data_IF_672182550611
#
_entry.id   IF_672182550611
#
_cell.length_a   1.000
_cell.length_b   1.000
_cell.length_c   1.000
_cell.angle_alpha   90.00
_cell.angle_beta   90.00
_cell.angle_gamma   90.00
#
_symmetry.space_group_name_H-M   'P 1'
#
loop_
_entity.id
_entity.type
_entity.pdbx_description
1 polymer ?
#
# COMPACT_ATOMS: atom_id res chain seq x y z
N UNK A 1 -8.04 -16.01 -4.31
CA UNK A 1 -7.92 -15.99 -2.70
C UNK A 1 -6.48 -15.61 -2.08
N UNK A 2 -6.29 -14.16 -2.05
CA UNK A 2 -4.50 -13.85 -1.85
C UNK A 2 -4.64 -14.02 -0.24
N UNK A 3 -3.26 -14.81 -0.35
CA UNK A 3 -2.71 -14.99 1.22
C UNK A 3 -1.99 -13.42 1.58
N UNK A 4 -2.06 -13.07 2.51
CA UNK A 4 -1.27 -11.84 2.74
C UNK A 4 -0.76 -12.80 3.74
N UNK A 5 0.65 -13.01 3.69
CA UNK A 5 1.64 -13.36 4.66
C UNK A 5 2.47 -12.29 5.31
N UNK A 6 1.97 -11.46 6.48
CA UNK A 6 2.80 -10.67 7.28
C UNK A 6 3.58 -11.36 8.30
N UNK A 7 4.89 -11.18 8.01
CA UNK A 7 5.89 -11.93 8.77
C UNK A 7 6.09 -10.42 9.93
N UNK A 8 6.57 -10.95 11.14
CA UNK A 8 6.62 -9.95 12.09
C UNK A 8 8.13 -10.20 12.44
N UNK A 9 9.19 -9.32 11.88
CA UNK A 9 10.25 -9.55 12.98
C UNK A 9 10.56 -8.47 13.52
N UNK A 10 10.54 -8.95 15.05
CA UNK A 10 10.95 -8.17 16.30
C UNK A 10 12.40 -8.08 16.45
N UNK A 11 13.30 -6.71 16.48
CA UNK A 11 14.65 -6.36 16.58
C UNK A 11 14.70 -6.26 18.04
N UNK A 12 15.65 -6.54 18.58
CA UNK A 12 15.67 -6.61 20.49
C UNK A 12 17.05 -5.47 21.06
N UNK A 13 16.65 -4.48 20.07
CA UNK A 13 17.98 -3.67 20.10
C UNK A 13 17.30 -1.95 20.31
N UNK A 14 16.15 -1.71 20.72
CA UNK A 14 15.32 -0.47 20.86
C UNK A 14 15.42 0.61 19.94
N UNK A 15 15.23 0.08 19.06
CA UNK A 15 15.24 1.12 17.73
C UNK A 15 13.88 0.74 17.35
N UNK A 16 13.07 1.88 17.16
CA UNK A 16 11.26 1.97 16.72
C UNK A 16 11.84 1.70 15.48
N UNK A 17 10.96 0.86 14.67
CA UNK A 17 11.12 0.23 13.54
C UNK A 17 9.68 0.28 12.48
N UNK A 18 9.21 0.97 11.62
CA UNK A 18 7.72 0.76 10.98
C UNK A 18 8.01 0.13 9.76
N UNK A 19 7.40 -1.38 9.97
CA UNK A 19 6.90 -2.69 9.38
C UNK A 19 5.77 -1.99 8.19
N UNK A 20 6.35 -2.31 6.75
CA UNK A 20 5.37 -2.16 6.08
C UNK A 20 4.93 -3.77 5.78
N UNK A 21 3.62 -4.30 6.16
CA UNK A 21 3.30 -5.78 6.02
C UNK A 21 3.66 -5.55 4.13
N UNK A 22 4.44 -6.54 3.37
CA UNK A 22 4.78 -6.43 1.97
C UNK A 22 3.62 -6.33 1.11
N UNK A 23 3.80 -5.49 0.14
CA UNK A 23 2.33 -5.48 -1.02
C UNK A 23 2.16 -6.65 -1.10
N UNK A 24 0.65 -7.32 -0.43
CA UNK A 24 0.10 -8.75 -1.30
C UNK A 24 -0.37 -8.02 -1.91
N UNK A 25 0.11 -8.54 -3.49
CA UNK A 25 -0.33 -8.60 -4.68
C UNK A 25 -1.77 -9.50 -4.57
N UNK A 26 -2.56 -9.68 -4.44
CA UNK A 26 -3.59 -9.71 -4.40
C UNK A 26 -4.86 -9.91 -5.49
N UNK A 27 -3.91 -10.79 -6.37
CA UNK A 27 -4.97 -11.19 -7.81
C UNK A 27 -6.24 -11.03 -7.47
N UNK A 28 -7.19 -9.71 -7.47
CA UNK A 28 -8.18 -10.23 -7.55
C UNK A 28 -8.85 -10.18 -8.66
N UNK A 29 -9.44 -11.82 -8.67
CA UNK A 29 -10.09 -12.26 -9.83
C UNK A 29 -11.58 -12.24 -9.64
N UNK A 30 -12.01 -11.77 -8.56
CA UNK A 30 -13.27 -12.22 -8.42
C UNK A 30 -13.63 -10.60 -7.15
N UNK A 31 -14.47 -10.06 -7.68
CA UNK A 31 -15.38 -8.97 -6.50
C UNK A 31 -16.26 -9.79 -5.35
N UNK A 32 -15.87 -9.48 -4.07
CA UNK A 32 -16.75 -9.97 -3.01
C UNK A 32 -18.00 -9.50 -3.04
N UNK A 33 -19.03 -9.98 -2.79
CA UNK A 33 -20.45 -9.62 -3.12
C UNK A 33 -20.88 -10.01 -1.99
N UNK A 34 -20.79 -11.07 -0.92
CA UNK A 34 -21.64 -11.20 0.27
C UNK A 34 -20.29 -12.43 1.51
N UNK A 35 -20.57 -11.51 2.53
CA UNK A 35 -20.17 -13.15 3.80
C UNK A 35 -21.26 -14.25 3.91
N UNK A 36 -21.08 -15.22 3.56
CA UNK A 36 -22.08 -16.30 3.94
C UNK A 36 -21.83 -17.15 5.38
N UNK A 37 -22.40 -16.49 6.36
CA UNK A 37 -22.32 -17.01 7.54
C UNK A 37 -21.17 -16.86 8.20
N UNK A 38 -20.97 -16.45 9.89
CA UNK A 38 -19.85 -16.19 10.65
C UNK A 38 -18.72 -16.45 10.28
N UNK A 39 -17.53 -15.52 10.27
CA UNK A 39 -16.35 -16.13 10.12
C UNK A 39 -15.78 -16.57 11.20
N UNK A 40 -15.26 -18.00 10.97
CA UNK A 40 -14.24 -18.85 12.01
C UNK A 40 -12.86 -18.49 12.06
N UNK A 41 -12.69 -18.63 13.62
CA UNK A 41 -11.46 -17.90 14.38
C UNK A 41 -11.08 -19.15 14.70
N UNK A 42 -9.33 -19.68 14.80
CA UNK A 42 -9.02 -20.07 15.64
C UNK A 42 -7.90 -19.44 15.83
N UNK A 43 -7.23 -19.32 17.37
CA UNK A 43 -6.13 -18.94 18.07
C UNK A 43 -5.25 -19.98 18.18
N UNK A 44 -4.15 -19.43 17.81
CA UNK A 44 -2.82 -20.55 18.63
C UNK A 44 -1.76 -19.53 18.74
N UNK A 45 -1.16 -20.37 20.10
CA UNK A 45 0.02 -19.63 20.31
C UNK A 45 1.47 -20.42 19.61
N UNK A 46 2.20 -19.64 19.17
CA UNK A 46 3.45 -20.71 18.83
C UNK A 46 4.67 -19.64 18.76
N UNK A 47 5.70 -20.20 19.34
CA UNK A 47 7.09 -19.23 19.28
C UNK A 47 7.07 -18.23 19.95
N UNK A 48 6.10 -17.67 21.00
CA UNK A 48 6.32 -16.64 21.57
C UNK A 48 5.11 -15.75 20.70
N UNK A 49 4.35 -15.78 19.73
CA UNK A 49 3.44 -15.37 18.44
C UNK A 49 2.26 -15.42 18.93
N UNK A 50 0.99 -14.86 18.66
CA UNK A 50 -0.07 -15.29 18.98
C UNK A 50 -0.22 -15.09 17.28
N UNK A 51 -1.37 -16.60 16.97
CA UNK A 51 -1.44 -16.74 15.82
C UNK A 51 -2.90 -16.89 15.06
N UNK A 52 -3.64 -15.94 14.79
CA UNK A 52 -4.93 -15.68 14.50
C UNK A 52 -5.36 -16.07 13.26
N UNK A 53 -6.13 -16.95 13.12
CA UNK A 53 -6.23 -17.57 11.52
C UNK A 53 -7.64 -17.20 11.39
N UNK A 54 -8.29 -16.60 10.19
CA UNK A 54 -9.44 -16.45 10.36
C UNK A 54 -10.18 -17.00 8.86
N UNK A 55 -11.01 -17.66 8.98
CA UNK A 55 -11.51 -18.35 7.62
C UNK A 55 -12.98 -18.09 7.93
N UNK A 56 -13.07 -17.42 6.24
CA UNK A 56 -14.48 -16.61 6.21
C UNK A 56 -15.20 -17.42 4.98
N UNK A 57 -16.11 -17.29 4.71
CA UNK A 57 -16.81 -18.14 3.30
C UNK A 57 -17.37 -17.20 2.64
N UNK A 58 -17.48 -16.68 1.27
CA UNK A 58 -18.38 -15.47 0.76
C UNK A 58 -18.53 -16.26 -0.73
N UNK A 59 -19.48 -15.23 -1.33
CA UNK A 59 -20.24 -15.07 -2.47
C UNK A 59 -19.27 -14.04 -3.32
N UNK A 60 -18.84 -14.71 -4.21
CA UNK A 60 -17.57 -14.21 -5.24
C UNK A 60 -18.04 -13.78 -6.86
N UNK A 61 -18.27 -12.48 -7.16
CA UNK A 61 -18.42 -12.33 -8.60
C UNK A 61 -17.31 -12.52 -9.47
N UNK A 62 -16.80 -13.34 -10.46
CA UNK A 62 -15.81 -13.32 -11.12
C UNK A 62 -15.54 -12.31 -12.05
N UNK A 63 -14.54 -11.02 -12.42
CA UNK A 63 -14.21 -10.13 -12.87
C UNK A 63 -14.17 -10.25 -14.25
N UNK A 64 -14.99 -9.87 -15.33
CA UNK A 64 -14.54 -10.16 -16.41
C UNK A 64 -14.09 -8.97 -17.33
N UNK A 65 -12.74 -8.63 -16.96
CA UNK A 65 -11.60 -7.80 -17.54
C UNK A 65 -10.03 -8.50 -17.29
N UNK A 66 -9.53 -7.91 -18.78
CA UNK A 66 -7.97 -8.26 -18.77
C UNK A 66 -7.24 -8.04 -17.44
N UNK A 67 -6.07 -8.89 -17.03
CA UNK A 67 -5.52 -9.01 -15.19
C UNK A 67 -4.53 -7.87 -16.20
N UNK A 68 -4.37 -6.66 -15.91
CA UNK A 68 -3.39 -5.69 -15.71
C UNK A 68 -2.11 -5.56 -14.71
N UNK A 69 -1.12 -5.93 -15.40
CA UNK A 69 0.49 -6.01 -14.79
C UNK A 69 0.98 -4.93 -14.31
N UNK A 70 1.10 -4.16 -12.77
CA UNK A 70 1.32 -2.93 -12.26
C UNK A 70 2.76 -3.14 -12.04
N UNK A 71 3.87 -2.33 -12.15
CA UNK A 71 4.98 -2.31 -11.65
C UNK A 71 4.38 -1.57 -10.74
N UNK A 72 4.66 -1.46 -9.34
CA UNK A 72 4.46 -0.64 -7.73
C UNK A 72 5.79 -1.61 -7.03
N UNK A 73 6.36 -0.43 -6.33
CA UNK A 73 7.57 -0.69 -5.23
C UNK A 73 7.70 0.63 -4.59
N UNK A 74 7.68 0.24 -3.08
CA UNK A 74 7.58 1.22 -2.47
C UNK A 74 9.52 1.24 -1.91
N UNK A 75 9.78 2.52 -2.08
CA UNK A 75 11.03 3.34 -1.75
C UNK A 75 11.55 3.84 -0.39
N UNK A 76 12.63 3.11 0.32
CA UNK A 76 13.07 3.79 1.24
C UNK A 76 14.30 4.86 1.20
N UNK A 77 13.99 6.27 1.98
CA UNK A 77 15.51 6.52 1.52
C UNK A 77 15.62 7.34 0.06
N UNK A 78 15.58 6.86 -0.94
CA UNK A 78 15.70 6.82 -2.44
C UNK A 78 14.76 6.79 -3.42
N UNK A 79 15.39 7.19 -4.30
CA UNK A 79 14.38 7.68 -5.54
C UNK A 79 14.29 6.40 -6.63
N UNK A 80 15.30 5.10 -6.23
CA UNK A 80 16.02 4.51 -7.59
C UNK A 80 15.07 2.92 -7.27
N UNK A 81 15.14 2.06 -7.81
CA UNK A 81 14.72 1.11 -7.44
C UNK A 81 15.29 0.06 -6.18
N UNK A 82 16.84 0.06 -6.74
CA UNK A 82 17.31 -0.64 -5.44
C UNK A 82 17.21 -0.07 -3.89
N UNK A 83 16.12 0.71 -3.74
CA UNK A 83 16.21 1.76 -2.54
C UNK A 83 14.81 0.68 -1.99
N UNK A 84 14.25 -0.15 -2.90
CA UNK A 84 12.62 -0.96 -2.35
C UNK A 84 13.16 -2.03 -0.96
N UNK A 85 12.19 -1.52 -0.17
CA UNK A 85 12.17 -2.00 0.81
C UNK A 85 10.51 -1.94 1.46
N UNK A 86 10.16 -2.84 2.37
CA UNK A 86 9.06 -3.04 3.42
C UNK A 86 9.61 -2.60 4.79
N UNK A 87 11.00 -2.60 4.96
CA UNK A 87 11.10 -1.93 6.12
C UNK A 87 11.64 -0.56 6.56
N UNK A 88 10.96 0.13 7.32
CA UNK A 88 11.11 1.77 7.72
C UNK A 88 11.76 1.49 9.01
N UNK A 89 12.62 2.75 8.98
CA UNK A 89 12.72 3.36 10.24
C UNK A 89 12.43 4.68 10.46
N UNK A 90 12.16 5.01 12.03
CA UNK A 90 11.86 6.31 12.46
C UNK A 90 12.60 7.44 11.81
N UNK A 91 12.08 8.15 10.78
CA UNK A 91 12.81 9.48 9.86
C UNK A 91 13.35 9.12 8.59
N UNK A 92 12.73 8.14 7.99
CA UNK A 92 12.70 7.33 6.74
C UNK A 92 11.93 7.79 6.16
N UNK A 93 12.27 8.63 4.70
CA UNK A 93 11.83 9.11 3.57
C UNK A 93 11.42 7.99 2.66
N UNK A 94 9.84 8.03 2.27
CA UNK A 94 9.26 7.07 1.76
C UNK A 94 8.56 7.63 0.19
N UNK A 95 9.31 7.05 -0.68
CA UNK A 95 8.80 6.89 -1.59
C UNK A 95 7.77 5.53 -2.60
N UNK A 96 7.20 5.88 -3.34
CA UNK A 96 6.61 5.27 -4.68
C UNK A 96 6.68 5.33 -6.08
N UNK A 97 7.34 4.17 -6.59
CA UNK A 97 7.67 3.78 -8.03
C UNK A 97 6.17 2.90 -8.45
N UNK A 98 5.89 3.60 -9.44
CA UNK A 98 4.59 3.22 -10.06
C UNK A 98 4.54 2.95 -11.43
N UNK A 99 3.85 1.97 -12.20
CA UNK A 99 3.88 1.74 -14.02
C UNK A 99 3.06 0.89 -14.04
N UNK A 100 1.94 1.52 -15.00
CA UNK A 100 0.76 0.93 -15.72
C UNK A 100 1.01 0.72 -17.38
N UNK A 101 0.76 -0.70 -17.90
CA UNK A 101 0.38 -0.94 -19.15
C UNK A 101 -0.85 -0.32 -19.93
N UNK A 102 -1.89 0.45 -19.05
CA UNK A 102 -2.25 0.82 -20.05
C UNK A 102 -2.79 2.42 -18.61
N UNK A 103 -3.45 3.58 -19.83
CA UNK A 103 -3.66 4.54 -19.40
C UNK A 103 -5.22 4.43 -17.97
N UNK A 104 -4.94 5.23 -16.76
CA UNK A 104 -6.42 5.39 -15.75
C UNK A 104 -6.24 5.83 -14.97
N UNK A 105 -6.62 5.91 -13.89
CA UNK A 105 -6.31 6.52 -12.79
C UNK A 105 -5.81 5.73 -11.38
N UNK A 106 -5.46 6.31 -10.70
CA UNK A 106 -4.79 5.57 -9.35
C UNK A 106 -4.86 6.45 -8.03
N UNK A 107 -5.08 5.54 -6.91
CA UNK A 107 -5.62 6.24 -5.36
C UNK A 107 -5.02 5.72 -4.80
N UNK A 108 -4.00 6.41 -3.74
CA UNK A 108 -2.98 5.58 -2.87
C UNK A 108 -3.41 6.27 -1.33
N UNK A 109 -3.34 4.94 -0.39
CA UNK A 109 -3.92 5.14 0.89
C UNK A 109 -2.91 4.31 1.83
N UNK A 110 -2.69 5.37 2.67
CA UNK A 110 -1.64 4.45 3.90
C UNK A 110 -2.59 4.07 5.27
N UNK A 111 -2.99 3.12 5.48
CA UNK A 111 -3.76 2.55 6.58
C UNK A 111 -2.62 2.22 7.63
N UNK A 112 -2.97 2.62 8.98
CA UNK A 112 -2.06 2.98 10.41
C UNK A 112 -3.54 1.87 11.26
N UNK A 113 -2.79 0.51 11.45
CA UNK A 113 -3.37 -0.13 12.26
C UNK A 113 -3.19 0.31 13.78
N UNK A 114 -2.23 1.32 14.20
CA UNK A 114 -1.95 1.02 15.56
C UNK A 114 -2.77 2.52 15.91
N UNK A 115 -2.73 3.61 15.05
CA UNK A 115 -3.60 4.75 15.09
C UNK A 115 -5.39 4.56 15.05
N UNK A 116 -5.43 3.12 13.62
CA UNK A 116 -6.87 3.22 13.48
C UNK A 116 -7.26 4.20 12.39
N UNK A 117 -5.78 4.44 11.69
CA UNK A 117 -6.20 5.71 10.52
C UNK A 117 -6.36 5.24 9.29
N UNK A 118 -6.68 6.38 8.25
CA UNK A 118 -6.50 6.09 6.52
C UNK A 118 -5.76 7.28 6.37
N UNK A 119 -4.66 7.03 5.80
CA UNK A 119 -4.12 8.40 5.02
C UNK A 119 -4.32 8.36 3.37
N UNK A 120 -5.21 9.32 2.42
CA UNK A 120 -5.20 9.50 1.37
C UNK A 120 -3.65 10.16 0.71
N UNK A 121 -3.13 9.34 0.39
CA UNK A 121 -1.81 9.74 0.28
C UNK A 121 -1.92 10.47 -1.62
N UNK A 122 -2.41 9.90 -2.27
CA UNK A 122 -2.70 10.20 -3.98
C UNK A 122 -4.54 10.33 -4.09
N UNK A 123 -4.78 11.44 -4.90
CA UNK A 123 -4.49 12.58 -5.71
C UNK A 123 -3.64 13.20 -4.04
N UNK A 124 -2.69 14.01 -4.31
CA UNK A 124 -2.00 14.76 -3.19
C UNK A 124 -3.21 15.95 -2.73
N UNK A 125 -2.72 16.36 -1.53
CA UNK A 125 -4.06 17.33 -0.89
C UNK A 125 -4.40 18.20 -1.40
N UNK A 126 -3.58 18.75 -2.11
CA UNK A 126 -3.44 20.39 -2.88
C UNK A 126 -4.20 19.77 -4.60
N UNK A 127 -4.00 18.56 -5.07
CA UNK A 127 -5.01 18.45 -6.06
C UNK A 127 -6.37 18.30 -6.43
N UNK A 128 -6.65 18.76 -7.59
CA UNK A 128 -8.24 19.45 -7.35
C UNK A 128 -8.78 18.01 -8.22
N UNK A 129 -8.02 16.81 -8.76
CA UNK A 129 -8.41 15.31 -9.19
C UNK A 129 -8.53 14.52 -7.99
N UNK A 130 -10.12 14.03 -7.81
CA UNK A 130 -10.60 12.68 -7.14
C UNK A 130 -9.70 11.63 -7.66
N UNK A 131 -8.60 11.43 -8.53
CA UNK A 131 -8.02 10.39 -8.67
C UNK A 131 -6.36 11.03 -9.66
N UNK A 132 -5.81 10.25 -8.98
CA UNK A 132 -4.19 10.69 -9.49
C UNK A 132 -4.49 10.02 -11.62
N UNK A 133 -4.16 10.85 -12.27
CA UNK A 133 -4.04 10.53 -13.59
C UNK A 133 -2.95 9.71 -13.52
N UNK A 134 -2.98 8.32 -14.22
CA UNK A 134 -1.95 7.76 -15.12
C UNK A 134 -1.77 7.80 -16.19
N UNK A 135 -0.78 7.71 -17.34
CA UNK A 135 -0.50 7.57 -18.52
C UNK A 135 -0.17 6.31 -18.67
N UNK A 136 -0.30 5.66 -20.08
CA UNK A 136 0.39 3.92 -20.40
C UNK A 136 1.95 4.01 -20.48
N UNK A 137 2.52 2.99 -19.87
CA UNK A 137 3.94 2.81 -19.78
C UNK A 137 4.72 4.07 -19.39
N UNK A 138 3.79 4.83 -19.01
CA UNK A 138 5.35 6.09 -18.20
C UNK A 138 5.57 5.57 -16.63
N UNK A 139 6.63 5.83 -16.32
CA UNK A 139 7.27 5.89 -15.21
C UNK A 139 6.78 6.86 -14.43
N UNK A 140 6.38 6.36 -12.74
CA UNK A 140 6.02 7.54 -12.16
C UNK A 140 6.91 7.61 -11.02
N UNK A 141 7.20 8.53 -10.45
CA UNK A 141 7.83 8.54 -8.90
C UNK A 141 7.24 9.48 -8.05
N UNK A 142 6.28 9.06 -6.98
CA UNK A 142 5.34 9.79 -6.53
C UNK A 142 5.75 10.06 -5.05
N UNK A 143 5.94 10.93 -4.39
CA UNK A 143 5.96 11.68 -3.08
C UNK A 143 7.34 12.23 -2.92
N UNK A 144 8.10 12.68 -4.10
CA UNK A 144 9.74 13.10 -4.46
C UNK A 144 9.30 14.46 -4.91
N UNK A 145 9.41 15.45 -4.67
CA UNK A 145 8.75 16.95 -5.23
C UNK A 145 10.43 17.18 -5.90
N UNK A 146 11.57 16.35 -6.20
CA UNK A 146 12.64 16.65 -6.57
C UNK A 146 12.23 16.07 -8.36
N UNK A 147 11.47 14.99 -8.01
CA UNK A 147 11.21 14.13 -9.42
C UNK A 147 10.05 14.68 -10.42
N UNK A 148 9.87 16.02 -10.01
CA UNK A 148 8.90 16.97 -10.52
C UNK A 148 9.30 18.36 -11.34
N UNK A 149 9.09 18.57 -12.45
CA UNK A 149 9.67 20.36 -12.72
C UNK A 149 8.46 21.53 -12.78
N UNK A 150 9.09 22.45 -12.78
CA UNK A 150 7.80 23.84 -12.41
C UNK A 150 7.03 23.66 -11.42
N UNK A 151 5.95 24.39 -11.69
CA UNK A 151 4.99 25.19 -10.73
C UNK A 151 4.58 23.12 -10.13
N UNK A 152 4.58 22.17 -10.90
CA UNK A 152 3.57 21.28 -10.26
C UNK A 152 4.51 20.36 -8.84
N UNK A 153 5.74 21.18 -8.55
CA UNK A 153 6.85 20.68 -7.59
C UNK A 153 5.87 20.99 -5.82
N UNK A 154 5.19 22.46 -6.41
CA UNK A 154 4.63 22.63 -5.05
C UNK A 154 3.03 22.01 -4.44
N UNK A 155 3.04 21.40 -5.54
CA UNK A 155 1.84 20.11 -4.74
C UNK A 155 2.17 19.07 -4.35
N UNK A 156 3.22 18.73 -4.71
CA UNK A 156 4.19 17.32 -4.26
C UNK A 156 3.71 16.95 -2.46
N UNK A 157 3.12 16.12 -2.08
CA UNK A 157 2.81 15.70 -0.82
C UNK A 157 4.46 14.65 -0.43
N UNK A 158 5.13 15.24 0.53
CA UNK A 158 6.86 14.35 0.91
C UNK A 158 6.31 13.72 2.16
N UNK A 159 6.64 12.59 2.08
CA UNK A 159 6.13 11.85 2.95
C UNK A 159 7.33 10.70 3.81
N UNK A 160 7.82 11.81 5.36
CA UNK A 160 8.82 10.73 6.19
C UNK A 160 8.30 10.09 7.15
N UNK A 161 8.56 9.13 7.35
CA UNK A 161 7.69 8.22 8.23
C UNK A 161 8.28 8.18 9.77
N UNK A 162 7.56 8.32 11.13
CA UNK A 162 7.74 8.81 12.33
C UNK A 162 6.76 8.09 12.90
N UNK A 163 7.69 7.77 14.15
CA UNK A 163 6.96 6.92 15.17
C UNK A 163 7.37 7.39 16.55
N UNK A 164 6.79 7.51 17.76
CA UNK A 164 7.03 7.27 19.04
C UNK A 164 6.94 5.64 19.72
N UNK A 165 6.70 4.84 18.81
CA UNK A 165 6.36 3.34 19.61
C UNK A 165 7.93 2.70 19.01
N UNK A 166 7.49 1.13 19.55
CA UNK A 166 8.87 0.92 19.30
C UNK A 166 8.40 -0.49 17.99
N UNK A 167 6.90 -0.34 17.36
CA UNK A 167 6.84 -0.14 16.13
C UNK A 167 5.36 -0.31 15.76
N UNK A 168 5.41 0.03 14.69
CA UNK A 168 3.65 0.18 14.33
C UNK A 168 4.25 -0.47 13.07
N UNK A 169 2.80 -0.80 12.51
CA UNK A 169 2.16 -1.57 11.21
C UNK A 169 1.15 -0.75 10.36
N UNK A 170 1.92 -0.42 9.36
CA UNK A 170 1.10 0.39 8.11
C UNK A 170 0.98 -0.98 7.19
N UNK A 171 -0.47 -0.54 6.13
CA UNK A 171 -0.63 -1.10 4.95
C UNK A 171 -0.74 -0.49 3.71
N UNK A 172 0.07 -0.06 2.49
CA UNK A 172 0.01 0.81 1.83
C UNK A 172 -1.16 0.03 0.70
N UNK A 173 -2.32 1.07 0.58
CA UNK A 173 -3.39 -0.01 -0.75
C UNK A 173 -2.88 1.04 -1.73
N UNK A 174 -2.88 0.61 -2.85
CA UNK A 174 -2.67 0.99 -4.02
C UNK A 174 -4.00 0.36 -5.17
N UNK A 175 -4.70 1.47 -5.30
CA UNK A 175 -6.32 1.06 -6.25
C UNK A 175 -6.09 1.84 -7.66
N UNK A 176 -5.88 1.10 -8.72
CA UNK A 176 -5.91 1.53 -9.95
C UNK A 176 -7.19 1.08 -10.95
N UNK A 177 -7.46 1.85 -11.74
CA UNK A 177 -8.81 1.95 -12.44
C UNK A 177 -8.37 2.53 -13.78
N UNK A 178 -8.12 1.27 -14.50
CA UNK A 178 -8.20 1.36 -16.34
C UNK A 178 -9.64 2.74 -17.17
N UNK A 179 -10.72 2.67 -15.79
CA UNK A 179 -11.57 3.38 -16.26
C UNK A 179 -11.87 4.38 -15.19
N UNK A 180 -12.94 5.48 -15.42
CA UNK A 180 -13.16 6.19 -14.27
C UNK A 180 -13.42 5.28 -13.22
N UNK A 181 -12.66 6.13 -11.93
CA UNK A 181 -13.01 6.06 -10.81
C UNK A 181 -14.18 6.37 -10.09
N UNK A 182 -15.68 6.33 -9.84
CA UNK A 182 -16.42 7.13 -9.77
C UNK A 182 -16.80 7.03 -7.94
#
# INVERSE_FOLDING_TARGET
>A
IGQSNSTLVTNENGKSDTHFSSIGRSDVNGEWIETIGEPQYAINYEQGMLIVNVRVKGRIRKLAGPKIDLAVNILRNGTELKYESDDFRNGDDMYLHFQSPVSGSLLVYLVDYTARQVYCLLPYSQQADMAQPIEQGREYLFFSAKSVAGEERQIVDEYTLTTDKKMEQNEMVVIFSSGELA
#
